data_IF_871228301261
#
_entry.id   IF_871228301261
#
_cell.length_a   1.000
_cell.length_b   1.000
_cell.length_c   1.000
_cell.angle_alpha   90.00
_cell.angle_beta   90.00
_cell.angle_gamma   90.00
#
_symmetry.space_group_name_H-M   'P 1'
#
loop_
_entity.id
_entity.type
_entity.pdbx_description
1 polymer ?
#
# COMPACT_ATOMS: atom_id res chain seq x y z
N UNK A 1 -21.29 -22.00 -2.06
CA UNK A 1 -21.14 -20.80 -1.50
C UNK A 1 -20.42 -21.28 0.12
N UNK A 2 -19.24 -21.21 0.54
CA UNK A 2 -19.11 -21.27 2.10
C UNK A 2 -20.16 -20.73 2.87
N UNK A 3 -20.34 -21.32 3.67
CA UNK A 3 -21.29 -20.57 5.03
C UNK A 3 -20.47 -19.57 5.98
N UNK A 4 -18.78 -19.63 5.50
CA UNK A 4 -18.31 -18.90 6.42
C UNK A 4 -17.82 -17.62 5.69
N UNK A 5 -17.87 -17.43 4.40
CA UNK A 5 -17.66 -16.10 3.79
C UNK A 5 -18.65 -15.43 4.01
N UNK A 6 -17.71 -14.04 4.42
CA UNK A 6 -18.26 -12.62 4.74
C UNK A 6 -18.14 -11.97 3.93
N UNK A 7 -17.06 -11.60 3.17
CA UNK A 7 -16.77 -10.39 1.97
C UNK A 7 -15.52 -10.26 1.11
N UNK A 8 -15.42 -9.95 -0.01
CA UNK A 8 -14.43 -10.06 -0.67
C UNK A 8 -13.64 -9.15 0.17
N UNK A 9 -12.12 -9.90 0.23
CA UNK A 9 -10.72 -9.14 0.84
C UNK A 9 -9.88 -8.27 -0.27
N UNK A 10 -10.41 -7.76 -1.03
CA UNK A 10 -9.95 -6.87 -2.13
C UNK A 10 -10.11 -5.04 -1.46
N UNK A 11 -10.52 -4.65 -0.74
CA UNK A 11 -11.45 -3.71 -0.26
C UNK A 11 -12.03 -3.72 1.13
N UNK A 12 -11.46 -3.44 2.19
CA UNK A 12 -11.57 -3.40 3.61
C UNK A 12 -11.65 -1.67 4.13
N UNK A 13 -12.77 -1.93 5.08
CA UNK A 13 -13.28 -0.88 5.80
C UNK A 13 -12.15 -1.08 7.15
N UNK A 14 -11.36 -0.16 6.93
CA UNK A 14 -10.23 0.16 8.48
C UNK A 14 -10.70 1.16 9.04
N UNK A 15 -9.99 1.44 10.30
CA UNK A 15 -9.71 2.52 10.68
C UNK A 15 -8.17 3.28 10.78
N UNK A 16 -8.32 4.12 10.43
CA UNK A 16 -7.19 5.36 9.51
C UNK A 16 -6.13 5.43 10.82
N UNK A 17 -4.88 4.72 10.96
CA UNK A 17 -4.04 5.15 11.76
C UNK A 17 -3.91 6.43 12.06
N UNK A 18 -3.59 7.56 11.24
CA UNK A 18 -3.62 8.61 10.83
C UNK A 18 -4.42 9.67 9.90
N UNK A 19 -4.18 10.79 9.89
CA UNK A 19 -5.11 11.74 8.96
C UNK A 19 -4.63 10.98 7.44
N UNK A 20 -5.55 10.44 6.60
CA UNK A 20 -5.20 10.12 4.78
C UNK A 20 -5.90 10.76 4.25
N UNK A 21 -5.31 11.35 3.25
CA UNK A 21 -5.68 11.83 1.95
C UNK A 21 -6.02 10.78 1.33
N UNK A 22 -7.16 10.81 0.16
CA UNK A 22 -7.24 9.67 -1.15
C UNK A 22 -6.20 9.49 -2.09
N UNK A 23 -6.04 8.25 -1.92
CA UNK A 23 -4.55 7.79 -2.98
C UNK A 23 -3.75 7.51 -1.54
N UNK A 24 -3.65 7.97 -0.32
CA UNK A 24 -2.47 7.47 0.91
C UNK A 24 -2.34 6.23 1.06
N UNK A 25 -1.13 5.34 1.35
CA UNK A 25 -0.52 4.35 1.58
C UNK A 25 -0.89 4.41 3.05
N UNK A 26 -1.13 3.24 4.13
CA UNK A 26 -1.31 2.99 5.39
C UNK A 26 -1.52 1.67 5.81
N UNK A 27 -0.75 1.24 6.62
CA UNK A 27 -0.59 -0.18 7.60
C UNK A 27 -1.73 0.11 8.78
N UNK A 28 -2.16 -0.76 9.03
CA UNK A 28 -3.02 -1.05 10.12
C UNK A 28 -2.73 -2.55 10.58
N UNK A 29 -1.61 -2.70 11.67
CA UNK A 29 -1.29 -4.19 11.93
C UNK A 29 -0.85 -4.38 10.98
N UNK A 30 -1.06 -6.05 10.30
CA UNK A 30 -0.10 -6.19 8.84
C UNK A 30 -0.74 -6.09 7.68
N UNK A 31 -1.68 -5.57 8.11
CA UNK A 31 -2.19 -5.19 6.82
C UNK A 31 -2.41 -3.46 6.08
N UNK A 32 -1.46 -3.48 4.74
CA UNK A 32 -0.89 -2.81 3.90
C UNK A 32 -2.71 -2.36 3.01
N UNK A 33 -2.81 -1.58 2.17
CA UNK A 33 -3.79 -0.99 1.98
C UNK A 33 -4.15 0.41 1.36
N UNK A 34 -4.05 1.14 0.26
CA UNK A 34 -4.28 2.26 0.04
C UNK A 34 -5.90 2.60 0.12
N UNK A 35 -5.82 4.21 0.65
CA UNK A 35 -7.21 4.69 1.04
C UNK A 35 -8.27 5.33 -0.08
N UNK A 36 -9.48 4.88 -0.30
CA UNK A 36 -10.08 5.30 -1.42
C UNK A 36 -10.57 6.69 -1.23
N UNK A 37 -10.69 7.26 0.06
CA UNK A 37 -10.90 8.24 0.49
C UNK A 37 -10.48 9.19 1.44
N UNK A 38 -10.49 10.28 1.83
CA UNK A 38 -9.56 11.34 2.93
C UNK A 38 -10.28 10.69 4.09
N UNK A 39 -9.62 10.28 5.16
CA UNK A 39 -10.01 9.82 6.22
C UNK A 39 -9.03 10.74 7.51
N UNK A 40 -9.75 11.00 8.52
CA UNK A 40 -9.26 11.75 10.02
C UNK A 40 -8.59 10.23 10.83
N UNK A 41 -7.83 10.44 11.47
CA UNK A 41 -7.15 9.55 12.64
C UNK A 41 -8.66 9.08 13.22
N UNK A 42 -8.59 7.91 13.24
CA UNK A 42 -9.59 7.23 14.47
C UNK A 42 -11.03 6.78 13.61
N UNK A 43 -11.34 7.35 12.18
CA UNK A 43 -12.03 7.03 11.22
C UNK A 43 -12.03 6.24 10.62
N UNK A 44 -13.03 5.00 10.36
CA UNK A 44 -13.02 4.55 9.25
C UNK A 44 -13.38 4.56 7.94
N UNK A 45 -12.21 4.19 6.98
CA UNK A 45 -12.29 4.31 5.76
C UNK A 45 -12.41 3.20 4.58
N UNK A 46 -12.28 3.40 3.70
CA UNK A 46 -11.98 2.00 2.71
C UNK A 46 -10.83 2.11 1.77
N UNK A 47 -10.15 1.03 2.75
CA UNK A 47 -8.43 0.27 1.80
C UNK A 47 -8.94 -0.41 0.69
N UNK A 48 -8.14 0.20 -0.45
CA UNK A 48 -8.06 -0.96 -1.58
C UNK A 48 -6.45 -1.89 -1.10
N UNK A 49 -6.70 -2.99 -1.03
CA UNK A 49 -5.12 -4.06 -0.77
C UNK A 49 -4.97 -4.58 -2.58
N UNK A 50 -5.28 -4.66 -3.15
CA UNK A 50 -5.11 -5.65 -4.61
C UNK A 50 -5.59 -4.45 -5.84
N UNK A 51 -4.58 -4.76 -6.48
CA UNK A 51 -4.66 -3.91 -7.70
C UNK A 51 -3.32 -2.93 -8.01
N UNK A 52 -3.21 -2.14 -9.31
CA UNK A 52 -2.22 -1.38 -9.39
C UNK A 52 -2.45 0.49 -9.13
N UNK A 53 -1.58 1.29 -8.21
CA UNK A 53 -1.92 2.68 -7.97
C UNK A 53 -0.49 3.29 -7.83
N UNK A 54 -0.86 4.82 -7.99
CA UNK A 54 0.12 5.55 -8.14
C UNK A 54 0.19 5.75 -6.65
N UNK A 55 1.37 5.78 -6.07
CA UNK A 55 1.92 6.14 -4.99
C UNK A 55 3.35 6.67 -4.62
N UNK A 56 3.48 7.48 -3.47
CA UNK A 56 4.59 8.73 -3.06
C UNK A 56 5.51 6.87 -2.77
N UNK A 57 7.03 7.34 -3.49
CA UNK A 57 8.37 6.60 -3.27
C UNK A 57 9.51 7.48 -2.85
N UNK A 58 10.33 6.75 -2.27
CA UNK A 58 11.43 6.83 -2.20
C UNK A 58 12.65 7.20 -3.34
N UNK A 59 13.65 7.48 -2.90
CA UNK A 59 14.28 7.85 -4.13
C UNK A 59 15.13 6.84 -4.58
N UNK A 60 15.19 6.46 -5.64
CA UNK A 60 16.25 5.07 -6.29
C UNK A 60 15.17 5.03 -7.12
N UNK A 61 16.33 4.54 -8.19
CA UNK A 61 15.77 3.47 -10.05
C UNK A 61 14.68 2.87 -9.44
N UNK A 62 13.30 2.11 -9.97
CA UNK A 62 12.70 1.22 -9.95
C UNK A 62 12.69 0.04 -11.06
N UNK A 63 13.28 -0.80 -11.55
CA UNK A 63 12.36 -2.08 -12.46
C UNK A 63 11.51 -2.58 -12.16
N UNK A 64 10.60 -2.96 -13.40
CA UNK A 64 9.87 -4.05 -13.50
C UNK A 64 9.44 -4.91 -13.00
N UNK A 65 8.99 -5.04 -11.87
CA UNK A 65 8.79 -6.60 -11.43
C UNK A 65 9.59 -6.21 -9.89
N UNK A 66 9.98 -5.46 -9.73
CA UNK A 66 11.14 -5.05 -8.51
C UNK A 66 10.39 -5.46 -7.26
N UNK A 67 10.51 -5.55 -6.19
CA UNK A 67 9.71 -5.97 -4.86
C UNK A 67 9.97 -4.22 -3.90
N UNK A 68 8.58 -4.15 -3.91
CA UNK A 68 8.45 -2.88 -3.51
C UNK A 68 8.14 -3.17 -1.72
N UNK A 69 8.29 -2.60 -1.06
CA UNK A 69 8.73 -2.12 0.50
C UNK A 69 7.88 -0.79 1.32
N UNK A 70 6.72 -1.01 1.75
CA UNK A 70 6.22 -0.20 2.50
C UNK A 70 7.16 -0.01 4.01
N UNK A 71 7.11 1.78 3.84
CA UNK A 71 8.12 2.08 5.53
C UNK A 71 7.06 2.83 5.56
N UNK A 72 6.20 2.44 6.84
CA UNK A 72 5.56 2.89 7.97
C UNK A 72 6.09 4.54 8.32
N UNK A 73 7.31 4.94 8.39
CA UNK A 73 7.49 6.05 8.87
C UNK A 73 7.82 7.17 8.23
N UNK A 74 8.53 6.95 7.13
CA UNK A 74 8.47 7.76 5.65
C UNK A 74 6.74 8.06 4.61
N UNK A 75 6.05 7.19 5.02
CA UNK A 75 4.98 6.71 4.13
C UNK A 75 5.30 6.80 2.76
N UNK A 76 6.53 5.93 2.21
CA UNK A 76 6.29 5.70 0.90
C UNK A 76 6.96 4.53 0.29
N UNK A 77 6.92 3.94 -0.65
CA UNK A 77 6.88 2.99 -0.99
C UNK A 77 8.51 2.90 -1.71
N UNK A 78 9.58 1.87 -1.11
CA UNK A 78 11.16 1.53 -1.30
C UNK A 78 11.45 0.43 -1.48
N UNK A 79 12.41 -0.16 -2.30
CA UNK A 79 13.17 -0.84 -2.82
C UNK A 79 13.32 -1.70 -1.21
N UNK A 80 13.99 -0.97 -0.60
CA UNK A 80 15.09 -1.63 1.02
C UNK A 80 13.93 -2.44 1.57
N UNK A 81 14.24 -3.68 1.93
CA UNK A 81 13.49 -4.64 2.49
C UNK A 81 13.44 -4.48 4.28
N UNK A 82 14.55 -4.05 4.50
CA UNK A 82 14.84 -4.31 6.01
C UNK A 82 14.49 -3.15 6.88
N UNK A 83 13.95 -3.59 7.92
CA UNK A 83 12.43 -2.76 8.87
C UNK A 83 11.07 -2.47 7.97
N UNK A 84 11.15 -2.71 6.70
CA UNK A 84 9.65 -2.56 6.06
C UNK A 84 8.91 -3.64 5.46
N UNK A 85 7.79 -3.26 5.22
CA UNK A 85 7.10 -4.60 4.97
C UNK A 85 6.71 -4.62 3.39
N UNK A 86 6.70 -6.06 3.15
CA UNK A 86 6.77 -6.41 1.65
C UNK A 86 5.18 -5.91 1.55
N UNK A 87 4.86 -5.12 0.13
CA UNK A 87 3.47 -5.17 -0.46
C UNK A 87 2.92 -5.05 -1.60
N UNK A 88 3.87 -5.69 -2.32
CA UNK A 88 4.28 -5.73 -4.10
C UNK A 88 5.12 -5.41 -4.65
N UNK A 89 4.77 -5.18 -6.00
CA UNK A 89 6.21 -4.76 -6.72
C UNK A 89 5.56 -3.50 -8.08
N UNK A 90 7.01 -3.34 -8.62
CA UNK A 90 6.99 -2.17 -9.68
C UNK A 90 5.85 -3.26 -10.87
N UNK A 91 5.32 -2.08 -11.24
CA UNK A 91 4.39 -2.06 -12.30
C UNK A 91 4.67 -1.79 -13.52
N UNK A 92 5.73 -0.99 -13.23
CA UNK A 92 6.87 -0.24 -14.54
C UNK A 92 7.74 0.31 -13.92
N UNK A 93 8.84 0.58 -15.08
CA UNK A 93 10.37 0.98 -14.41
C UNK A 93 9.80 2.71 -14.18
N UNK A 94 10.54 2.93 -12.95
CA UNK A 94 10.54 4.34 -12.65
C UNK A 94 11.99 5.26 -12.30
N UNK A 95 12.29 6.17 -12.91
CA UNK A 95 13.25 7.23 -12.68
C UNK A 95 13.85 7.09 -11.31
N UNK A 96 15.20 7.60 -11.00
CA UNK A 96 15.83 7.93 -9.53
C UNK A 96 14.67 8.93 -9.12
N UNK A 97 14.61 10.14 -9.98
CA UNK A 97 13.92 11.55 -9.62
C UNK A 97 12.76 11.35 -9.26
N UNK A 98 11.58 10.32 -9.73
CA UNK A 98 10.24 10.25 -9.98
C UNK A 98 9.74 10.12 -8.37
N UNK A 99 8.92 10.85 -8.05
CA UNK A 99 8.30 11.16 -6.85
C UNK A 99 7.28 10.25 -6.36
N UNK A 100 6.45 9.93 -7.22
CA UNK A 100 5.39 8.72 -7.70
C UNK A 100 6.03 7.72 -8.51
N UNK A 101 5.18 6.91 -7.84
CA UNK A 101 5.93 5.00 -8.01
C UNK A 101 4.47 4.33 -8.14
N UNK A 102 4.67 3.96 -9.81
CA UNK A 102 3.34 2.76 -9.71
C UNK A 102 3.57 1.39 -9.39
N UNK A 103 2.71 1.04 -8.61
CA UNK A 103 2.97 -0.23 -7.30
C UNK A 103 1.69 -1.54 -8.04
N UNK A 104 1.98 -2.01 -7.97
CA UNK A 104 0.70 -3.57 -8.10
C UNK A 104 0.63 -3.92 -6.64
N UNK A 105 -0.48 -3.95 -5.83
CA UNK A 105 -0.37 -4.42 -4.75
C UNK A 105 -0.76 -5.62 -4.75
N UNK A 106 -0.23 -6.79 -3.58
CA UNK A 106 -0.77 -8.05 -3.71
C UNK A 106 -1.67 -8.71 -3.38
N UNK A 107 -1.91 -7.82 -2.16
CA UNK A 107 -2.58 -8.27 -1.03
C UNK A 107 -2.44 -9.29 0.18
N UNK A 108 -1.57 -9.04 -0.14
CA UNK A 108 0.27 -10.18 1.06
C UNK A 108 -0.08 -9.60 2.15
N UNK A 109 0.02 -10.44 3.29
CA UNK A 109 -0.02 -9.97 4.48
C UNK A 109 1.42 -10.76 4.88
N UNK A 110 3.07 -9.86 4.84
CA UNK A 110 4.06 -10.38 5.59
C UNK A 110 4.14 -10.96 6.56
N UNK A 111 4.55 -12.06 6.94
CA UNK A 111 5.06 -12.88 8.07
C UNK A 111 5.55 -12.21 9.00
#
# INVERSE_FOLDING_TARGET
MARNFVQPGDTLTLIAPRNLTSGAGFMVGGIFAIAMTAAAAGTPVEGRRIGVFDTAKATGAWTQGQKLYWDNTAFNLTTTATNNTLVGAAAQAQASADTVGRALLTGQIAA
#
